data_IF_747324419016
#
_entry.id   IF_747324419016
#
_cell.length_a   1.000
_cell.length_b   1.000
_cell.length_c   1.000
_cell.angle_alpha   90.00
_cell.angle_beta   90.00
_cell.angle_gamma   90.00
#
_symmetry.space_group_name_H-M   'P 1'
#
loop_
_entity.id
_entity.type
_entity.pdbx_description
1 polymer ?
#
# COMPACT_ATOMS: atom_id res chain seq x y z
N UNK A 1 -2.86 5.79 48.58
CA UNK A 1 -2.06 6.14 47.34
C UNK A 1 -3.11 6.60 46.37
N UNK A 2 -4.04 5.84 45.88
CA UNK A 2 -5.38 5.72 44.85
C UNK A 2 -6.15 7.44 45.21
N UNK A 3 -6.32 7.63 46.36
CA UNK A 3 -7.21 8.79 46.68
C UNK A 3 -5.96 10.53 46.46
N UNK A 4 -4.86 10.17 46.26
CA UNK A 4 -4.47 11.64 46.47
C UNK A 4 -4.40 11.69 44.60
N UNK A 5 -4.13 10.28 44.01
CA UNK A 5 -3.62 10.33 42.69
C UNK A 5 -4.89 10.75 41.88
N UNK A 6 -6.00 10.58 42.24
CA UNK A 6 -7.29 10.87 42.18
C UNK A 6 -7.77 12.61 42.03
N UNK A 7 -7.79 13.05 43.60
CA UNK A 7 -7.81 14.36 43.83
C UNK A 7 -6.81 15.31 42.87
N UNK A 8 -5.84 14.87 42.41
CA UNK A 8 -4.66 14.66 41.41
C UNK A 8 -5.38 15.55 40.23
N UNK A 9 -5.54 14.39 39.70
CA UNK A 9 -6.38 14.22 38.26
C UNK A 9 -7.80 15.14 38.39
N UNK A 10 -8.38 14.60 39.38
CA UNK A 10 -9.40 15.74 39.47
C UNK A 10 -9.23 17.52 39.31
N UNK A 11 -8.41 17.88 39.75
CA UNK A 11 -8.01 19.33 40.06
C UNK A 11 -6.91 19.32 38.29
N UNK A 12 -6.14 18.73 38.22
CA UNK A 12 -6.32 19.13 36.64
C UNK A 12 -7.07 18.70 35.50
N UNK A 13 -8.41 17.81 35.29
CA UNK A 13 -9.24 18.10 35.04
C UNK A 13 -9.75 19.35 34.84
N UNK A 14 -10.46 19.47 36.18
CA UNK A 14 -10.81 20.94 36.38
C UNK A 14 -10.15 22.30 35.81
N UNK A 15 -9.14 22.21 36.38
CA UNK A 15 -7.95 23.28 35.65
C UNK A 15 -7.63 23.66 34.10
N UNK A 16 -8.28 22.48 33.42
CA UNK A 16 -7.61 22.13 31.80
C UNK A 16 -9.22 22.44 30.89
N UNK A 17 -10.10 22.37 31.76
CA UNK A 17 -11.36 22.81 31.54
C UNK A 17 -11.96 23.86 31.48
N UNK A 18 -10.81 24.95 32.37
CA UNK A 18 -11.12 26.29 32.41
C UNK A 18 -10.29 27.23 32.17
N UNK A 19 -9.75 26.36 31.34
CA UNK A 19 -8.11 27.34 30.51
C UNK A 19 -8.56 26.65 28.96
N UNK A 20 -9.48 27.79 28.16
CA UNK A 20 -9.33 27.84 27.10
C UNK A 20 -8.71 27.65 25.75
N UNK A 21 -7.36 28.28 26.14
CA UNK A 21 -6.23 28.25 25.41
C UNK A 21 -5.72 26.61 25.36
N UNK A 22 -4.99 26.51 26.69
CA UNK A 22 -5.24 24.92 26.80
C UNK A 22 -5.65 23.78 26.22
N UNK A 23 -7.02 24.21 26.16
CA UNK A 23 -8.18 23.23 25.80
C UNK A 23 -8.66 23.08 24.16
N UNK A 24 -8.10 24.47 23.37
CA UNK A 24 -8.25 24.96 22.19
C UNK A 24 -7.04 24.15 21.28
N UNK A 25 -6.03 24.23 22.10
CA UNK A 25 -4.62 23.81 21.60
C UNK A 25 -4.67 22.49 22.08
N UNK A 26 -4.99 21.38 22.88
CA UNK A 26 -5.33 20.45 22.95
C UNK A 26 -6.14 18.98 22.03
N UNK A 27 -7.24 20.17 21.62
CA UNK A 27 -8.47 19.39 21.04
C UNK A 27 -8.10 20.21 19.22
N UNK A 28 -7.18 21.28 19.45
CA UNK A 28 -7.11 21.58 17.65
C UNK A 28 -6.09 20.98 17.07
N UNK A 29 -4.96 20.28 18.00
CA UNK A 29 -3.55 19.67 17.31
C UNK A 29 -4.14 18.23 17.14
N UNK A 30 -4.75 17.79 17.59
CA UNK A 30 -5.12 16.17 17.11
C UNK A 30 -5.92 16.16 15.48
N UNK A 31 -6.87 17.68 15.57
CA UNK A 31 -7.70 17.85 14.62
C UNK A 31 -6.40 18.14 13.33
N UNK A 32 -6.16 19.15 14.02
CA UNK A 32 -5.28 19.20 12.59
C UNK A 32 -4.34 18.18 11.83
N UNK A 33 -3.83 17.84 13.02
CA UNK A 33 -3.07 16.04 12.63
C UNK A 33 -3.50 15.28 12.09
N UNK A 34 -5.10 14.77 12.33
CA UNK A 34 -5.63 13.87 11.91
C UNK A 34 -5.85 14.73 10.14
N UNK A 35 -5.94 16.15 10.09
CA UNK A 35 -6.48 16.36 8.36
C UNK A 35 -4.68 16.42 8.17
N UNK A 36 -3.67 17.06 8.81
CA UNK A 36 -2.60 16.74 7.41
C UNK A 36 -1.98 15.15 7.22
N UNK A 37 -2.55 14.20 8.36
CA UNK A 37 -2.27 12.40 8.18
C UNK A 37 -3.51 12.26 6.51
N UNK A 38 -4.89 12.53 6.91
CA UNK A 38 -5.66 12.46 5.88
C UNK A 38 -5.49 12.48 4.39
N UNK A 39 -4.13 13.74 4.40
CA UNK A 39 -3.72 14.85 3.14
C UNK A 39 -2.66 14.09 3.24
N UNK A 40 -1.86 13.98 3.50
CA UNK A 40 -0.12 13.14 3.41
C UNK A 40 -1.16 11.86 2.57
N UNK A 41 -1.83 10.84 3.48
CA UNK A 41 -2.47 9.65 2.91
C UNK A 41 -2.59 9.63 1.34
N UNK A 42 -2.41 10.64 0.56
CA UNK A 42 -2.85 10.94 -0.82
C UNK A 42 -1.17 10.84 -1.52
N UNK A 43 -0.52 10.59 -0.88
CA UNK A 43 0.88 10.06 -1.59
C UNK A 43 0.38 8.84 -2.60
N UNK A 44 0.97 10.04 -4.28
CA UNK A 44 1.03 8.93 -5.38
C UNK A 44 2.01 8.01 -5.33
N UNK A 45 1.90 6.63 -5.23
CA UNK A 45 3.30 5.55 -4.81
C UNK A 45 3.50 5.48 -6.00
N UNK A 46 4.89 5.73 -6.48
CA UNK A 46 5.38 5.69 -7.99
C UNK A 46 6.38 5.33 -8.12
N UNK A 47 7.11 4.50 -8.53
CA UNK A 47 8.29 4.26 -9.08
C UNK A 47 8.61 2.91 -8.05
N UNK A 48 7.89 2.29 -7.53
CA UNK A 48 7.93 0.50 -6.79
C UNK A 48 8.68 0.04 -7.26
N UNK A 49 9.70 -0.51 -6.80
CA UNK A 49 11.15 -1.07 -6.86
C UNK A 49 10.45 -2.48 -6.80
N UNK A 50 11.08 -3.53 -8.36
CA UNK A 50 9.83 -4.30 -8.43
C UNK A 50 10.95 -5.80 -9.10
N UNK A 51 11.02 -6.79 -8.50
CA UNK A 51 11.65 -7.62 -9.42
C UNK A 51 11.26 -8.84 -9.55
N UNK A 52 11.68 -9.27 -11.06
CA UNK A 52 10.77 -10.25 -12.32
C UNK A 52 11.61 -11.39 -12.37
N UNK A 53 10.74 -12.32 -12.29
CA UNK A 53 11.18 -13.57 -12.78
C UNK A 53 10.44 -14.01 -14.27
N UNK A 54 10.68 -13.82 -15.22
CA UNK A 54 10.79 -13.78 -16.14
C UNK A 54 10.96 -15.18 -17.13
N UNK A 55 9.92 -16.78 -16.93
CA UNK A 55 10.32 -18.15 -17.21
C UNK A 55 10.09 -18.16 -18.81
N UNK A 56 9.59 -17.07 -19.18
CA UNK A 56 9.19 -17.38 -20.61
C UNK A 56 9.79 -16.82 -21.76
N UNK A 57 10.35 -15.44 -21.48
CA UNK A 57 11.23 -14.96 -22.52
C UNK A 57 11.03 -15.12 -23.94
N UNK A 58 8.85 -14.60 -24.09
CA UNK A 58 8.50 -14.70 -24.93
C UNK A 58 8.55 -12.87 -25.20
N UNK A 59 7.75 -12.79 -26.29
CA UNK A 59 7.23 -11.55 -27.13
C UNK A 59 6.27 -11.05 -26.17
N UNK A 60 5.14 -12.36 -25.43
CA UNK A 60 3.74 -11.49 -25.07
C UNK A 60 4.71 -11.03 -23.38
N UNK A 61 5.38 -12.22 -22.71
CA UNK A 61 6.34 -11.35 -21.53
C UNK A 61 6.60 -10.59 -21.51
N UNK A 62 7.57 -10.50 -22.72
CA UNK A 62 8.73 -9.20 -22.59
C UNK A 62 7.50 -7.26 -22.58
N UNK A 63 6.61 -7.91 -23.59
CA UNK A 63 5.55 -6.51 -23.53
C UNK A 63 4.83 -6.51 -22.10
N UNK A 64 4.59 -7.35 -21.71
CA UNK A 64 4.09 -7.37 -20.07
C UNK A 64 4.53 -6.54 -19.12
N UNK A 65 5.90 -7.08 -19.22
CA UNK A 65 6.72 -6.35 -18.46
C UNK A 65 7.26 -4.71 -18.69
N UNK A 66 7.28 -4.47 -19.83
CA UNK A 66 7.28 -3.40 -20.64
C UNK A 66 6.28 -2.14 -20.10
N UNK A 67 4.92 -2.75 -20.15
CA UNK A 67 3.99 -2.24 -19.93
C UNK A 67 3.95 -1.84 -18.40
N UNK A 68 4.59 -2.46 -18.00
CA UNK A 68 4.39 -2.69 -16.14
C UNK A 68 5.66 -1.33 -15.76
N UNK A 69 6.86 -1.63 -16.36
CA UNK A 69 7.48 -0.29 -16.43
C UNK A 69 7.25 1.26 -17.14
N UNK A 70 6.12 0.51 -17.96
CA UNK A 70 5.77 2.41 -18.90
C UNK A 70 4.86 2.79 -18.06
N UNK A 71 4.06 2.19 -16.99
CA UNK A 71 3.05 2.58 -16.16
C UNK A 71 3.27 3.78 -15.53
N UNK A 72 4.31 4.04 -14.86
CA UNK A 72 5.45 4.78 -13.90
C UNK A 72 4.97 4.60 -12.83
N UNK A 73 4.61 2.95 -12.27
CA UNK A 73 3.95 2.84 -11.15
C UNK A 73 5.09 1.61 -10.64
N UNK A 74 6.10 1.32 -11.35
CA UNK A 74 6.77 0.00 -11.06
C UNK A 74 8.41 0.14 -11.68
N UNK A 75 9.43 0.35 -10.60
CA UNK A 75 11.02 0.22 -11.08
C UNK A 75 11.26 -1.06 -11.57
N UNK A 76 11.47 -1.60 -12.35
CA UNK A 76 12.06 -3.34 -12.36
C UNK A 76 14.03 -2.97 -12.07
N UNK A 77 14.12 -3.33 -10.89
CA UNK A 77 15.40 -2.88 -10.47
C UNK A 77 16.03 -4.45 -10.50
N UNK A 78 15.49 -6.00 -10.57
CA UNK A 78 15.79 -7.37 -10.72
C UNK A 78 15.61 -7.99 -11.14
N UNK A 79 16.31 -8.80 -12.43
CA UNK A 79 15.76 -9.88 -12.47
C UNK A 79 16.26 -11.39 -11.87
N UNK A 80 15.59 -12.25 -11.71
CA UNK A 80 16.01 -13.60 -11.13
C UNK A 80 15.24 -14.22 -11.51
N UNK A 81 15.32 -16.04 -11.42
CA UNK A 81 14.89 -16.88 -12.31
C UNK A 81 13.65 -17.65 -12.18
N UNK A 82 13.47 -17.55 -10.07
CA UNK A 82 12.37 -18.40 -10.05
C UNK A 82 11.72 -17.32 -8.76
N UNK A 83 10.53 -17.77 -8.67
CA UNK A 83 9.59 -17.33 -7.59
C UNK A 83 10.47 -17.20 -5.94
N UNK A 84 11.14 -18.22 -5.19
CA UNK A 84 12.03 -18.01 -4.67
C UNK A 84 12.46 -17.36 -4.30
N UNK A 85 13.53 -16.87 -5.78
CA UNK A 85 14.84 -15.62 -5.73
C UNK A 85 13.76 -14.28 -5.65
N UNK A 86 12.28 -13.91 -6.13
CA UNK A 86 11.52 -13.06 -6.01
C UNK A 86 11.07 -13.11 -4.48
N UNK A 87 11.28 -13.46 -3.43
CA UNK A 87 10.81 -13.60 -2.04
C UNK A 87 12.03 -13.08 -1.44
N UNK A 88 13.11 -13.98 -2.07
CA UNK A 88 14.39 -13.55 -1.12
C UNK A 88 14.57 -12.05 -1.53
N UNK A 89 14.35 -11.39 -2.55
CA UNK A 89 14.53 -10.20 -3.18
C UNK A 89 13.76 -9.49 -1.95
N UNK A 90 11.90 -9.50 -2.04
CA UNK A 90 11.66 -8.89 -1.29
C UNK A 90 12.05 -9.05 0.51
N UNK A 91 12.20 -10.05 0.62
CA UNK A 91 12.61 -10.39 2.26
C UNK A 91 13.67 -9.56 2.58
N UNK A 92 14.63 -9.06 1.40
CA UNK A 92 15.97 -8.22 1.63
C UNK A 92 15.80 -7.13 1.35
N UNK A 93 14.62 -6.25 1.62
CA UNK A 93 14.38 -5.34 1.16
C UNK A 93 14.60 -4.39 -0.20
N UNK A 94 15.05 -5.54 -1.26
CA UNK A 94 15.59 -5.29 -2.28
C UNK A 94 14.77 -4.61 -3.62
N UNK A 95 13.54 -5.34 -3.24
CA UNK A 95 11.86 -5.05 -3.79
C UNK A 95 11.15 -4.97 -3.25
N UNK A 96 9.66 -4.50 -3.48
CA UNK A 96 8.55 -4.17 -2.26
C UNK A 96 7.49 -4.89 -3.43
N UNK A 97 7.73 -5.16 -4.99
CA UNK A 97 6.81 -5.83 -5.39
C UNK A 97 7.76 -7.46 -6.11
N UNK A 98 6.85 -8.25 -6.73
CA UNK A 98 7.37 -9.22 -7.55
C UNK A 98 6.81 -9.58 -8.71
N UNK A 99 6.95 -10.13 -9.82
CA UNK A 99 6.36 -10.76 -10.48
C UNK A 99 6.86 -11.96 -11.04
N UNK A 100 5.94 -13.23 -11.58
CA UNK A 100 6.77 -14.31 -11.63
C UNK A 100 5.43 -14.76 -13.37
N UNK A 101 6.30 -14.84 -14.14
CA UNK A 101 5.45 -15.02 -15.41
C UNK A 101 6.31 -16.85 -15.88
N UNK A 102 5.40 -17.36 -15.95
CA UNK A 102 5.27 -18.78 -16.05
C UNK A 102 5.74 -18.86 -17.60
N UNK A 103 6.33 -20.30 -17.67
CA UNK A 103 6.83 -20.73 -19.25
C UNK A 103 5.71 -20.86 -19.86
N UNK A 104 5.65 -20.11 -21.29
CA UNK A 104 5.21 -20.58 -22.67
C UNK A 104 3.86 -19.70 -22.05
N UNK A 105 4.14 -18.30 -21.77
CA UNK A 105 3.28 -16.96 -21.52
C UNK A 105 2.15 -17.27 -22.91
N UNK A 106 3.08 -16.73 -23.77
CA UNK A 106 2.68 -16.40 -25.04
C UNK A 106 1.47 -17.23 -25.19
N UNK A 107 1.52 -18.47 -25.52
CA UNK A 107 0.97 -19.69 -25.87
C UNK A 107 -0.09 -19.87 -25.21
N UNK A 108 -0.28 -19.51 -23.52
CA UNK A 108 -1.59 -19.51 -22.67
C UNK A 108 -1.85 -18.08 -22.77
N UNK A 109 -1.34 -17.26 -23.38
CA UNK A 109 -1.88 -15.60 -23.47
C UNK A 109 -3.02 -15.96 -25.03
N UNK A 110 -2.49 -16.79 -25.96
CA UNK A 110 -3.46 -17.52 -27.02
C UNK A 110 -4.48 -18.28 -26.83
N UNK A 111 -4.38 -18.79 -25.86
CA UNK A 111 -6.04 -19.40 -25.31
C UNK A 111 -6.93 -18.62 -24.39
N UNK A 112 -6.15 -17.98 -24.04
CA UNK A 112 -6.74 -16.96 -22.97
C UNK A 112 -6.81 -17.84 -21.45
N UNK A 113 -5.75 -18.41 -21.49
CA UNK A 113 -5.51 -18.55 -20.04
C UNK A 113 -3.99 -18.58 -19.30
N UNK A 114 -3.51 -17.62 -20.15
CA UNK A 114 -2.43 -16.44 -19.14
C UNK A 114 -3.09 -15.81 -17.58
N UNK A 115 -2.02 -16.89 -16.72
CA UNK A 115 -1.86 -16.43 -15.53
C UNK A 115 -0.47 -15.78 -14.81
N UNK A 116 -0.36 -15.04 -14.05
CA UNK A 116 0.90 -14.50 -13.96
C UNK A 116 0.55 -13.92 -12.42
N UNK A 117 1.93 -14.75 -11.49
CA UNK A 117 1.77 -14.01 -9.86
C UNK A 117 2.40 -13.25 -9.56
N UNK A 118 1.59 -12.34 -8.51
CA UNK A 118 1.91 -10.79 -7.87
C UNK A 118 2.12 -10.84 -6.86
N UNK A 119 3.48 -10.73 -6.69
CA UNK A 119 3.95 -10.98 -4.84
C UNK A 119 4.44 -9.59 -4.32
N UNK A 120 3.76 -9.01 -3.54
CA UNK A 120 3.39 -7.75 -2.69
C UNK A 120 3.65 -7.62 -1.82
N UNK A 121 5.06 -6.90 -1.25
CA UNK A 121 5.39 -6.70 0.32
C UNK A 121 4.05 -5.96 1.29
N UNK A 122 3.30 -6.30 1.99
CA UNK A 122 2.29 -6.08 2.68
C UNK A 122 2.64 -5.22 4.07
N UNK A 123 3.43 -5.16 4.67
CA UNK A 123 4.52 -4.22 5.54
C UNK A 123 4.16 -2.44 5.36
N UNK A 124 4.08 -2.46 4.11
CA UNK A 124 3.49 -0.52 3.37
C UNK A 124 2.41 -0.99 2.96
N UNK A 125 1.67 -0.59 4.10
CA UNK A 125 -0.24 -0.41 3.32
C UNK A 125 -0.46 0.39 2.03
N UNK A 126 -0.08 1.51 2.09
CA UNK A 126 0.13 2.32 0.72
C UNK A 126 0.68 2.00 -0.43
N UNK A 127 1.61 1.23 -0.32
CA UNK A 127 2.46 0.79 -1.50
C UNK A 127 2.20 -0.73 -1.81
N UNK A 128 1.27 -1.25 -1.13
CA UNK A 128 0.62 -2.41 -1.14
C UNK A 128 -0.69 -2.23 -1.96
N UNK A 129 -1.33 -1.15 -1.47
CA UNK A 129 -2.87 -0.84 -2.42
C UNK A 129 -2.56 0.02 -3.57
N UNK A 130 -1.45 0.84 -3.52
CA UNK A 130 -0.62 1.44 -5.07
C UNK A 130 -0.31 -0.09 -6.50
N UNK A 131 0.26 -0.74 -5.76
CA UNK A 131 0.85 -1.59 -6.03
C UNK A 131 -0.36 -2.96 -6.80
N UNK A 132 -1.92 -3.08 -5.78
CA UNK A 132 -2.71 -3.84 -6.50
C UNK A 132 -3.71 -3.10 -7.63
N UNK A 133 -3.97 -2.14 -7.14
CA UNK A 133 -4.32 -1.25 -8.14
C UNK A 133 -3.82 -0.91 -9.28
N UNK A 134 -2.55 -0.91 -9.38
CA UNK A 134 -1.93 -0.43 -10.65
C UNK A 134 -1.95 -1.63 -11.26
N UNK A 135 -1.20 -2.97 -10.63
CA UNK A 135 -1.29 -4.22 -11.48
C UNK A 135 -2.78 -4.99 -12.36
N UNK A 136 -3.51 -4.17 -11.15
CA UNK A 136 -5.24 -4.85 -12.00
C UNK A 136 -5.50 -3.74 -13.38
N UNK A 137 -5.07 -2.42 -13.00
CA UNK A 137 -5.43 -1.83 -13.95
C UNK A 137 -4.85 -1.96 -15.52
N UNK A 138 -3.41 -2.69 -15.30
CA UNK A 138 -2.25 -2.99 -15.93
C UNK A 138 -2.96 -3.87 -16.54
N UNK A 139 -3.18 -5.52 -16.00
CA UNK A 139 -4.11 -6.50 -16.76
C UNK A 139 -4.90 -6.31 -17.35
N UNK A 140 -6.25 -5.01 -17.03
CA UNK A 140 -7.24 -5.35 -17.60
C UNK A 140 -6.92 -4.38 -19.29
N UNK A 141 -5.95 -3.24 -19.25
CA UNK A 141 -5.32 -2.62 -20.30
C UNK A 141 -4.52 -3.12 -21.31
N UNK A 142 -4.03 -4.38 -20.64
CA UNK A 142 -3.46 -5.44 -21.66
C UNK A 142 -4.23 -6.37 -22.09
N UNK A 143 -5.13 -7.10 -21.15
CA UNK A 143 -6.11 -7.65 -21.79
C UNK A 143 -7.19 -6.77 -22.69
N UNK A 144 -7.12 -6.06 -22.96
CA UNK A 144 -8.30 -5.22 -23.68
C UNK A 144 -7.24 -4.86 -24.96
N UNK A 145 -6.75 -4.76 -25.11
CA UNK A 145 -5.28 -4.49 -26.25
C UNK A 145 -5.42 -6.53 -26.66
N UNK A 146 -5.12 -7.05 -26.10
CA UNK A 146 -5.17 -8.38 -27.01
C UNK A 146 -6.49 -8.61 -27.45
N UNK A 147 -7.62 -8.49 -26.51
CA UNK A 147 -8.95 -8.85 -27.30
C UNK A 147 -8.94 -7.93 -28.76
N UNK A 148 -8.54 -6.57 -28.79
CA UNK A 148 -8.85 -6.05 -29.71
C UNK A 148 -7.96 -6.28 -31.23
N UNK A 149 -6.87 -6.87 -30.88
CA UNK A 149 -5.97 -7.18 -31.63
C UNK A 149 -6.52 -8.85 -32.43
N UNK A 150 -7.16 -9.51 -31.68
CA UNK A 150 -7.67 -10.88 -31.85
C UNK A 150 -8.87 -10.64 -33.30
N UNK A 151 -9.83 -9.59 -32.81
CA UNK A 151 -10.91 -9.27 -32.80
C UNK A 151 -10.79 -8.75 -34.50
N UNK A 152 -9.60 -7.78 -34.64
CA UNK A 152 -9.15 -7.17 -35.77
C UNK A 152 -8.74 -8.72 -36.89
N UNK A 153 -8.12 -9.43 -36.45
CA UNK A 153 -7.25 -10.41 -37.09
C UNK A 153 -8.85 -11.43 -37.56
N UNK A 154 -9.51 -11.78 -36.84
CA UNK A 154 -10.46 -13.30 -36.91
C UNK A 154 -11.96 -12.70 -37.72
N UNK A 155 -12.26 -11.29 -37.49
CA UNK A 155 -13.38 -10.85 -37.97
C UNK A 155 -14.97 -11.60 -37.07
N UNK A 156 -14.41 -12.12 -36.49
CA UNK A 156 -15.62 -12.37 -35.47
C UNK A 156 -15.83 -11.82 -34.20
N UNK A 157 -17.26 -11.55 -34.25
CA UNK A 157 -18.15 -11.13 -32.60
C UNK A 157 -17.97 -11.96 -31.51
N UNK A 158 -17.02 -11.51 -30.80
CA UNK A 158 -16.74 -11.78 -29.58
C UNK A 158 -16.98 -11.64 -27.98
N UNK A 159 -17.82 -12.01 -27.59
CA UNK A 159 -18.45 -11.20 -25.98
C UNK A 159 -17.25 -10.88 -25.18
N UNK A 160 -16.87 -9.46 -24.89
CA UNK A 160 -15.67 -9.23 -24.50
C UNK A 160 -15.81 -9.58 -22.95
N UNK A 161 -16.57 -10.09 -22.60
CA UNK A 161 -16.94 -10.46 -20.89
C UNK A 161 -16.63 -11.71 -20.68
N UNK A 162 -16.31 -12.78 -21.78
CA UNK A 162 -16.20 -14.12 -21.69
C UNK A 162 -14.63 -14.28 -21.61
N UNK A 163 -13.72 -13.02 -22.11
CA UNK A 163 -12.40 -13.76 -22.18
C UNK A 163 -11.83 -12.52 -21.70
N UNK A 164 -11.44 -13.20 -20.10
CA UNK A 164 -9.95 -12.67 -19.67
C UNK A 164 -8.68 -13.31 -19.83
N UNK A 165 -7.93 -12.80 -20.92
CA UNK A 165 -6.78 -14.05 -21.57
C UNK A 165 -5.69 -13.31 -20.58
N UNK A 166 -5.81 -12.72 -19.78
CA UNK A 166 -5.35 -12.92 -18.48
C UNK A 166 -5.43 -12.52 -17.51
N UNK A 167 -5.34 -13.61 -16.41
CA UNK A 167 -5.52 -13.43 -14.79
C UNK A 167 -4.40 -13.09 -14.09
N UNK A 168 -4.67 -11.99 -13.80
CA UNK A 168 -3.41 -11.67 -12.67
C UNK A 168 -3.57 -11.89 -11.08
N UNK A 169 -2.92 -12.56 -10.80
CA UNK A 169 -3.37 -13.28 -9.31
C UNK A 169 -2.59 -12.90 -8.17
N UNK A 170 -3.11 -11.91 -7.43
CA UNK A 170 -2.31 -11.10 -6.60
C UNK A 170 -1.92 -11.40 -4.99
N UNK A 171 -0.92 -11.77 -5.18
CA UNK A 171 -0.33 -12.45 -3.01
C UNK A 171 -0.35 -11.28 -2.44
N UNK A 172 -0.85 -10.98 -1.68
CA UNK A 172 0.00 -9.75 -0.31
C UNK A 172 0.33 -10.46 0.47
N UNK A 173 1.98 -10.46 0.82
CA UNK A 173 2.59 -10.91 1.64
C UNK A 173 2.11 -10.06 3.35
N UNK A 174 2.62 -10.76 3.84
CA UNK A 174 2.29 -10.25 5.18
C UNK A 174 1.20 -9.45 5.87
N UNK A 175 -0.14 -8.68 4.86
CA UNK A 175 -0.91 -8.70 5.38
C UNK A 175 -1.81 -8.58 3.91
N UNK A 176 -2.47 -10.07 3.93
CA UNK A 176 -3.33 -10.36 2.92
C UNK A 176 -4.75 -9.35 2.46
N UNK A 177 -5.27 -9.31 4.21
CA UNK A 177 -6.42 -8.71 3.92
C UNK A 177 -6.58 -7.11 3.66
N UNK A 178 -5.34 -6.44 3.41
CA UNK A 178 -5.29 -4.94 2.85
C UNK A 178 -5.79 -4.47 4.31
N UNK A 179 -5.87 -4.53 5.57
CA UNK A 179 -6.85 -3.74 6.68
C UNK A 179 -5.84 -2.81 7.20
N UNK A 180 -5.85 -1.70 6.28
CA UNK A 180 -5.42 -0.58 6.90
C UNK A 180 -5.76 0.08 8.39
N UNK A 181 -6.37 -0.38 8.70
CA UNK A 181 -7.39 -0.05 10.37
C UNK A 181 -6.45 -0.54 11.09
N UNK A 182 -5.81 -2.08 11.30
CA UNK A 182 -5.34 -2.11 11.93
C UNK A 182 -3.76 -2.05 12.37
N UNK A 183 -3.13 -1.80 10.84
CA UNK A 183 -1.90 -0.88 10.55
C UNK A 183 -1.97 0.32 11.50
N UNK A 184 -2.92 1.15 10.79
CA UNK A 184 -2.73 2.34 11.11
C UNK A 184 -3.29 3.26 12.26
N UNK A 185 -4.34 2.60 12.82
CA UNK A 185 -5.48 2.85 14.46
C UNK A 185 -4.11 2.94 15.32
N UNK A 186 -3.77 1.92 15.37
CA UNK A 186 -2.58 1.92 16.78
C UNK A 186 -1.74 2.65 16.73
N UNK A 187 -0.83 3.01 15.67
CA UNK A 187 0.01 3.87 15.19
C UNK A 187 -0.60 5.20 15.78
N UNK A 188 -1.58 5.83 15.33
CA UNK A 188 -2.12 6.96 15.06
C UNK A 188 -2.42 7.61 16.46
N UNK A 189 -3.09 6.04 17.36
CA UNK A 189 -3.41 6.79 18.69
C UNK A 189 -2.49 6.94 19.81
N UNK A 190 -1.19 6.05 19.23
CA UNK A 190 0.34 5.79 19.70
C UNK A 190 0.62 7.30 19.87
N UNK A 191 0.87 7.82 18.66
CA UNK A 191 1.71 9.07 18.44
C UNK A 191 0.41 10.37 19.07
N UNK A 192 -0.72 10.43 18.81
CA UNK A 192 -1.39 11.29 19.25
C UNK A 192 -1.34 11.19 21.14
N UNK A 193 -1.11 9.93 21.76
CA UNK A 193 -1.01 10.39 23.12
C UNK A 193 0.01 10.33 23.46
N UNK A 194 0.82 9.99 22.79
CA UNK A 194 2.58 10.34 23.25
C UNK A 194 2.69 11.79 22.98
N UNK A 195 1.84 12.64 22.07
CA UNK A 195 2.10 14.15 21.99
C UNK A 195 1.21 14.83 22.80
N UNK A 196 0.13 14.36 23.30
CA UNK A 196 -0.56 14.74 24.59
C UNK A 196 0.45 14.85 25.95
N UNK A 197 0.79 13.96 25.87
CA UNK A 197 1.33 13.05 27.23
C UNK A 197 2.26 14.67 27.13
N UNK A 198 3.55 14.39 26.13
CA UNK A 198 4.29 15.75 26.43
C UNK A 198 3.83 17.11 26.58
N UNK A 199 2.87 17.40 25.97
CA UNK A 199 2.29 18.29 26.06
C UNK A 199 2.12 18.83 27.68
N UNK A 200 0.67 18.02 28.31
CA UNK A 200 0.31 18.24 29.38
C UNK A 200 1.33 17.87 30.25
N UNK A 201 2.28 16.80 30.34
CA UNK A 201 3.52 17.30 31.43
C UNK A 201 4.43 18.34 31.06
N UNK A 202 5.03 18.71 30.25
CA UNK A 202 5.90 20.33 29.71
C UNK A 202 4.94 21.18 30.61
N UNK A 203 3.51 21.42 30.19
CA UNK A 203 2.95 22.39 30.66
C UNK A 203 1.99 22.45 32.48
N UNK A 204 2.25 21.14 33.03
CA UNK A 204 2.56 20.73 34.65
C UNK A 204 3.58 21.43 35.24
N UNK A 205 4.64 21.61 34.82
CA UNK A 205 6.23 21.23 34.87
C UNK A 205 6.16 22.65 35.07
N UNK A 206 6.24 23.56 33.74
CA UNK A 206 6.05 25.17 33.83
C UNK A 206 5.00 25.39 34.51
N UNK A 207 4.19 25.08 34.78
CA UNK A 207 2.83 26.00 36.04
C UNK A 207 3.19 25.68 37.42
N UNK A 208 4.29 24.67 38.09
CA UNK A 208 4.34 24.80 39.22
C UNK A 208 6.03 25.16 39.37
N UNK A 209 6.38 26.13 38.09
CA UNK A 209 7.73 26.68 38.53
C UNK A 209 7.27 28.11 38.68
N UNK A 210 5.86 28.47 38.19
CA UNK A 210 5.27 29.95 38.20
C UNK A 210 4.60 30.06 39.09
N UNK A 211 4.68 29.17 40.00
CA UNK A 211 3.93 29.18 41.58
C UNK A 211 4.42 29.18 42.75
#
# INVERSE_FOLDING_TARGET
MWRRIWAVTQKEFIQTLRDRRTLVIQIGLPIIQLILFAYAIRMNVENIPMAVADQSLDPASLGYVEAMQNSGYFDVTTYVQSEEAVLDAIDAGEAQAGIVIPTGFQARVDRGEAQVLLLVDGSDVFTTQAAYNAITAIARAHTTKIVWRRLTKSGAIVDASTLLPLDARVRILYNPNLEDLIYLIPEMVATILQTQTIILTAASVVRERET
#
